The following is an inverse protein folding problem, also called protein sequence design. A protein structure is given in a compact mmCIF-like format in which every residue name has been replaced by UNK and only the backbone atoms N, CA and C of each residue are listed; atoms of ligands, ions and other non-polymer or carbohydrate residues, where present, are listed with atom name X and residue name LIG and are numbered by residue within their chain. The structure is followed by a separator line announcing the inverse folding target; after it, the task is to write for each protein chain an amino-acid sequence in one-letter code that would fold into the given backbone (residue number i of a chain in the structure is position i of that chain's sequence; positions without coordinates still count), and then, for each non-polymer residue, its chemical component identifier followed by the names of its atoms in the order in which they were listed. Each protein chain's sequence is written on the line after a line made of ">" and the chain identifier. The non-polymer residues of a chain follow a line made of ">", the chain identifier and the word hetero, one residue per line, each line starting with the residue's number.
data_IF_053068122919
#
_entry.id   IF_053068122919
#
_cell.length_a   1.000
_cell.length_b   1.000
_cell.length_c   1.000
_cell.angle_alpha   90.00
_cell.angle_beta   90.00
_cell.angle_gamma   90.00
#
_symmetry.space_group_name_H-M   'P 1'
#
loop_
_entity.id
_entity.type
_entity.pdbx_description
1 polymer ?
#
# COMPACT_ATOMS: atom_id res chain seq x y z
N UNK A 1 23.23 -60.05 -37.16
CA UNK A 1 23.95 -60.46 -38.49
C UNK A 1 25.54 -60.54 -38.21
N UNK A 2 26.07 -61.15 -37.88
CA UNK A 2 26.63 -62.69 -37.97
C UNK A 2 27.25 -63.10 -36.61
N UNK A 3 27.26 -64.75 -36.09
CA UNK A 3 28.04 -65.53 -35.20
C UNK A 3 27.98 -65.24 -33.98
N UNK A 4 28.31 -65.68 -32.72
CA UNK A 4 28.66 -67.29 -32.70
C UNK A 4 27.91 -67.71 -30.82
N UNK A 5 27.69 -68.82 -30.80
CA UNK A 5 27.66 -69.98 -29.41
C UNK A 5 28.29 -69.47 -28.38
N UNK A 6 27.82 -69.70 -27.04
CA UNK A 6 28.18 -71.40 -26.59
C UNK A 6 27.00 -71.96 -25.88
N UNK A 7 26.86 -73.04 -25.50
CA UNK A 7 26.21 -73.62 -24.26
C UNK A 7 27.72 -74.11 -23.52
N UNK A 8 27.35 -74.30 -21.71
CA UNK A 8 27.99 -75.09 -21.13
C UNK A 8 27.09 -75.17 -19.74
N UNK A 9 27.18 -76.33 -19.08
CA UNK A 9 26.60 -76.60 -17.45
C UNK A 9 28.05 -76.81 -16.96
N UNK A 10 27.53 -77.19 -15.51
CA UNK A 10 27.73 -78.24 -13.90
C UNK A 10 29.08 -76.95 -13.15
N UNK A 11 28.24 -77.20 -11.91
CA UNK A 11 29.51 -77.38 -10.76
C UNK A 11 28.35 -76.79 -9.72
N UNK A 12 27.22 -77.83 -8.87
CA UNK A 12 28.16 -78.44 -7.79
C UNK A 12 28.08 -77.38 -6.43
N UNK A 13 27.58 -78.28 -5.51
CA UNK A 13 28.57 -77.55 -4.15
C UNK A 13 28.71 -76.27 -3.64
N UNK A 14 28.08 -75.70 -2.50
CA UNK A 14 28.38 -76.21 -1.20
C UNK A 14 27.80 -75.99 -0.10
N UNK A 15 27.39 -76.14 1.12
CA UNK A 15 26.97 -75.54 2.84
C UNK A 15 26.73 -74.30 3.09
N UNK A 16 25.79 -74.17 3.96
CA UNK A 16 26.26 -74.20 5.26
C UNK A 16 24.73 -73.68 6.17
N UNK A 17 24.30 -74.18 7.12
CA UNK A 17 23.45 -73.87 8.15
C UNK A 17 23.81 -72.44 8.51
N UNK A 18 23.49 -71.74 9.58
CA UNK A 18 23.25 -71.08 10.52
C UNK A 18 22.22 -70.85 10.98
N UNK A 19 21.77 -71.17 12.17
CA UNK A 19 20.56 -70.16 12.86
C UNK A 19 21.18 -68.64 14.20
N UNK A 20 21.01 -67.61 14.45
CA UNK A 20 20.85 -66.73 15.09
C UNK A 20 20.07 -65.27 14.83
N UNK A 21 18.97 -65.47 15.44
CA UNK A 21 19.19 -64.98 17.34
C UNK A 21 19.39 -63.35 17.28
N UNK A 22 18.52 -62.76 18.04
CA UNK A 22 18.85 -60.92 17.37
C UNK A 22 19.80 -60.37 18.78
N UNK A 23 20.03 -59.31 18.27
CA UNK A 23 20.40 -58.43 19.21
C UNK A 23 19.99 -56.96 18.24
N UNK A 24 18.94 -56.87 19.09
CA UNK A 24 18.72 -54.77 18.59
C UNK A 24 19.64 -54.05 19.26
N UNK A 25 19.88 -53.58 18.30
CA UNK A 25 21.21 -52.44 18.71
C UNK A 25 20.24 -50.77 18.17
N UNK A 26 19.51 -50.35 19.64
CA UNK A 26 19.14 -49.14 19.62
C UNK A 26 20.48 -48.43 19.16
N UNK A 27 20.62 -47.81 18.14
CA UNK A 27 21.29 -46.67 17.75
C UNK A 27 20.60 -45.10 18.22
N UNK A 28 21.19 -44.04 19.55
CA UNK A 28 20.23 -43.13 19.79
C UNK A 28 20.96 -42.28 18.71
N UNK A 29 20.64 -41.73 17.38
CA UNK A 29 20.85 -40.36 17.03
C UNK A 29 20.52 -39.45 17.81
N UNK A 30 21.81 -38.89 18.01
CA UNK A 30 21.91 -37.83 18.45
C UNK A 30 21.80 -36.41 17.52
N UNK A 31 20.73 -36.14 16.99
CA UNK A 31 20.81 -35.21 16.23
C UNK A 31 20.73 -34.06 17.09
N UNK A 32 22.19 -33.39 16.15
CA UNK A 32 22.46 -32.03 15.91
C UNK A 32 21.47 -31.00 15.24
N UNK A 33 20.32 -30.69 15.81
CA UNK A 33 19.56 -29.72 15.44
C UNK A 33 20.42 -28.45 15.12
N UNK A 34 20.41 -28.61 13.44
CA UNK A 34 20.97 -27.25 13.40
C UNK A 34 19.82 -26.09 12.99
N UNK A 35 19.93 -25.60 14.30
CA UNK A 35 18.56 -24.38 14.11
C UNK A 35 19.09 -23.61 12.81
N UNK A 36 18.21 -23.69 11.89
CA UNK A 36 17.79 -22.76 11.03
C UNK A 36 17.43 -21.56 11.13
N UNK A 37 18.23 -20.26 11.17
CA UNK A 37 18.16 -18.88 11.99
C UNK A 37 16.52 -18.63 10.83
N UNK A 38 15.43 -19.01 12.21
CA UNK A 38 14.19 -18.41 11.46
C UNK A 38 13.91 -17.12 11.39
N UNK A 39 14.51 -16.60 9.84
CA UNK A 39 14.45 -15.25 9.65
C UNK A 39 13.12 -15.20 9.19
N UNK A 40 12.08 -14.91 10.23
CA UNK A 40 11.35 -14.32 10.33
C UNK A 40 11.03 -12.65 9.44
N UNK A 41 11.03 -13.04 8.10
CA UNK A 41 10.78 -11.96 7.21
C UNK A 41 9.80 -10.97 7.27
N UNK A 42 10.65 -10.06 8.11
CA UNK A 42 9.65 -8.90 8.69
C UNK A 42 8.54 -8.34 7.33
N UNK A 43 7.31 -8.49 7.59
CA UNK A 43 6.32 -8.33 6.04
C UNK A 43 7.12 -6.47 6.05
N UNK A 44 7.07 -6.40 4.92
CA UNK A 44 7.23 -4.79 4.64
C UNK A 44 6.23 -3.71 5.06
N UNK A 45 6.74 -2.66 5.84
CA UNK A 45 5.56 -1.78 6.71
C UNK A 45 4.68 -1.49 4.80
N UNK A 46 3.58 -1.64 5.31
CA UNK A 46 2.36 -0.64 4.23
C UNK A 46 3.01 0.58 5.04
N UNK A 47 3.09 1.81 3.51
CA UNK A 47 2.86 3.46 3.79
C UNK A 47 2.07 3.98 3.61
N UNK A 48 1.45 4.89 4.24
CA UNK A 48 0.25 5.67 3.99
C UNK A 48 0.85 6.89 4.12
N UNK A 49 0.83 8.16 3.14
CA UNK A 49 1.19 9.43 3.03
C UNK A 49 -0.09 9.99 2.94
N UNK A 50 -0.45 10.96 3.26
CA UNK A 50 -1.40 12.16 3.53
C UNK A 50 -1.57 13.40 3.13
N UNK A 51 -2.15 14.14 2.24
CA UNK A 51 -1.37 15.38 1.68
C UNK A 51 -2.79 16.38 2.59
N UNK A 52 -2.45 17.41 3.20
CA UNK A 52 -3.28 18.62 3.34
C UNK A 52 -3.38 19.60 2.37
N UNK A 53 -4.88 19.93 2.39
CA UNK A 53 -5.25 21.17 1.04
C UNK A 53 -4.39 22.55 1.43
N UNK A 54 -4.76 23.00 0.93
CA UNK A 54 -4.17 24.77 1.17
C UNK A 54 -2.77 24.90 1.72
N UNK A 55 -2.87 25.89 2.85
CA UNK A 55 -1.82 25.95 3.60
C UNK A 55 -2.17 25.70 5.06
N UNK A 56 -2.68 24.44 4.96
CA UNK A 56 -2.94 23.59 6.25
C UNK A 56 -2.03 23.07 6.90
N UNK A 57 -1.53 23.33 8.86
CA UNK A 57 -0.89 22.24 8.96
C UNK A 57 -1.05 20.76 8.77
N UNK A 58 0.00 19.81 8.93
CA UNK A 58 -0.59 18.63 8.67
C UNK A 58 -1.10 17.64 10.19
N UNK A 59 -0.84 18.54 11.23
CA UNK A 59 -1.51 17.96 12.50
C UNK A 59 -2.41 18.22 12.64
N UNK A 60 -3.24 19.87 12.16
CA UNK A 60 -4.63 20.14 12.64
C UNK A 60 -5.78 19.29 12.16
N UNK A 61 -6.23 18.74 13.22
CA UNK A 61 -7.45 17.76 13.59
C UNK A 61 -8.62 18.20 12.98
N UNK A 62 -9.00 19.53 12.48
CA UNK A 62 -9.96 19.43 12.10
C UNK A 62 -10.13 19.32 10.39
N UNK A 63 -9.24 18.81 9.81
CA UNK A 63 -8.80 18.63 8.34
C UNK A 63 -9.14 16.98 8.45
N UNK A 64 -10.19 16.66 7.37
CA UNK A 64 -10.27 15.19 7.20
C UNK A 64 -9.52 14.34 6.90
N UNK A 65 -8.22 14.66 6.02
CA UNK A 65 -6.97 14.12 5.51
C UNK A 65 -6.15 13.62 7.22
N UNK A 66 -6.24 14.70 8.20
CA UNK A 66 -5.56 14.22 9.50
C UNK A 66 -6.25 13.73 10.30
N UNK A 67 -7.66 13.53 10.35
CA UNK A 67 -8.57 12.67 10.96
C UNK A 67 -8.70 11.06 10.54
N UNK A 68 -8.57 10.98 9.36
CA UNK A 68 -8.23 9.76 8.63
C UNK A 68 -7.18 9.13 8.95
N UNK A 69 -5.70 10.10 8.71
CA UNK A 69 -4.70 9.17 9.47
C UNK A 69 -4.38 8.87 11.08
N UNK A 70 -5.26 9.38 11.81
CA UNK A 70 -5.04 9.46 13.02
C UNK A 70 -6.22 8.23 12.92
N UNK A 71 -7.18 7.62 12.58
CA UNK A 71 -7.53 7.09 12.36
C UNK A 71 -7.23 5.58 12.18
N UNK A 72 -6.28 5.26 10.83
CA UNK A 72 -5.66 4.63 10.52
C UNK A 72 -4.51 4.35 11.77
N UNK A 73 -3.94 5.26 12.01
CA UNK A 73 -2.42 4.61 13.10
C UNK A 73 -3.31 4.07 14.17
N UNK A 74 -4.50 4.47 14.87
CA UNK A 74 -5.12 3.84 15.46
C UNK A 74 -5.76 2.70 15.77
N UNK A 75 -6.00 2.10 14.59
CA UNK A 75 -6.35 0.89 13.51
C UNK A 75 -5.42 -0.30 13.44
N UNK A 76 -3.98 0.62 13.11
CA UNK A 76 -2.78 0.17 13.00
C UNK A 76 -1.59 0.06 13.83
N UNK A 77 -1.28 -0.21 15.00
CA UNK A 77 -0.36 0.22 15.85
C UNK A 77 0.93 -0.35 15.34
N UNK A 78 0.59 -1.24 14.34
CA UNK A 78 1.96 -2.04 13.78
C UNK A 78 2.19 -2.68 12.46
N UNK A 79 2.75 -2.37 11.62
CA UNK A 79 2.93 -2.94 10.21
C UNK A 79 2.14 -2.37 9.32
N UNK A 80 1.98 -0.81 9.87
CA UNK A 80 1.61 0.07 8.92
C UNK A 80 2.00 1.63 9.40
N UNK A 81 2.74 2.38 8.52
CA UNK A 81 3.27 3.40 8.99
C UNK A 81 2.72 4.68 7.94
N UNK A 82 1.56 5.87 8.70
CA UNK A 82 0.94 6.64 8.51
C UNK A 82 1.24 7.98 8.82
N UNK A 83 1.70 8.57 7.52
CA UNK A 83 2.04 9.94 7.98
C UNK A 83 1.52 11.16 6.75
N UNK A 84 1.22 12.67 7.57
CA UNK A 84 0.42 13.40 7.27
C UNK A 84 1.39 14.53 6.34
N UNK A 85 1.19 15.27 5.62
CA UNK A 85 2.00 16.44 5.08
C UNK A 85 1.60 17.43 4.73
N UNK A 86 1.87 18.73 4.47
CA UNK A 86 1.56 19.97 3.94
C UNK A 86 1.57 19.50 2.17
N UNK A 87 0.80 20.38 1.69
CA UNK A 87 0.91 20.17 -0.08
C UNK A 87 2.03 20.98 -0.67
N UNK A 88 2.88 21.44 0.13
CA UNK A 88 4.11 22.21 -0.14
C UNK A 88 5.30 21.46 0.69
N UNK A 89 5.33 20.00 1.14
CA UNK A 89 6.21 19.38 1.60
C UNK A 89 6.52 17.97 1.02
N UNK A 90 5.86 18.09 -0.32
CA UNK A 90 6.65 16.82 -0.78
C UNK A 90 7.68 15.84 -0.85
N UNK A 91 8.99 16.38 -1.03
CA UNK A 91 10.26 16.12 -0.89
C UNK A 91 10.46 15.66 0.06
N UNK A 92 9.56 16.16 1.51
CA UNK A 92 10.01 15.40 2.89
C UNK A 92 9.06 13.87 2.60
N UNK A 93 7.96 14.46 2.21
CA UNK A 93 7.33 12.86 1.90
C UNK A 93 8.00 11.48 0.92
N UNK A 94 8.72 12.30 -0.16
CA UNK A 94 9.54 11.61 -0.81
C UNK A 94 10.93 11.09 0.48
N UNK A 95 11.61 11.61 0.86
CA UNK A 95 12.65 11.24 1.53
C UNK A 95 12.01 10.21 3.06
N UNK A 96 10.93 10.49 3.37
CA UNK A 96 10.33 9.67 4.37
C UNK A 96 10.10 8.14 3.70
N UNK A 97 9.05 8.21 2.84
CA UNK A 97 9.09 7.04 1.97
C UNK A 97 10.42 6.02 1.80
N UNK A 98 11.43 6.59 1.33
CA UNK A 98 12.88 6.14 0.65
C UNK A 98 13.66 5.89 2.00
N UNK A 99 13.41 6.25 2.89
CA UNK A 99 13.93 6.09 4.63
C UNK A 99 13.39 4.69 5.48
N UNK A 100 12.28 4.83 4.71
CA UNK A 100 10.79 3.57 5.31
C UNK A 100 11.15 1.90 4.31
N UNK A 101 11.74 2.87 3.13
CA UNK A 101 11.97 0.99 2.24
C UNK A 101 13.50 0.85 2.30
N UNK A 102 14.31 1.66 2.96
CA UNK A 102 15.70 1.23 2.94
C UNK A 102 15.56 0.44 4.36
N UNK A 103 15.36 -1.31 4.57
CA UNK A 103 15.53 -2.11 4.67
C UNK A 103 15.84 -2.25 6.36
N UNK A 104 17.67 -2.06 5.02
CA UNK A 104 18.97 -2.54 6.28
C UNK A 104 19.64 -1.39 6.60
N UNK A 105 19.13 -0.06 6.55
CA UNK A 105 19.37 1.05 6.42
C UNK A 105 20.79 1.85 6.15
N UNK A 106 21.50 1.32 4.80
CA UNK A 106 22.49 1.13 3.81
C UNK A 106 22.21 2.81 3.84
N UNK A 107 21.54 3.34 3.21
CA UNK A 107 21.64 4.26 2.53
C UNK A 107 21.41 4.22 1.10
N UNK A 108 21.45 2.85 0.49
CA UNK A 108 21.52 2.47 -0.61
C UNK A 108 20.16 1.35 -1.54
N UNK A 109 18.75 2.10 -1.51
CA UNK A 109 17.77 1.25 -2.42
C UNK A 109 18.07 0.49 -3.09
N UNK A 110 18.19 -0.94 -3.00
CA UNK A 110 18.04 -2.05 -4.09
C UNK A 110 16.58 -2.29 -4.72
N UNK A 111 17.04 -2.73 -6.09
CA UNK A 111 15.71 -2.82 -6.62
C UNK A 111 14.77 -3.92 -5.68
N UNK A 112 15.34 -4.67 -4.82
CA UNK A 112 13.92 -5.29 -3.74
C UNK A 112 13.18 -4.17 -2.94
N UNK A 113 14.18 -4.13 -2.62
CA UNK A 113 13.48 -2.64 -1.75
C UNK A 113 12.46 -1.81 -2.11
N UNK A 114 12.74 -1.36 -3.22
CA UNK A 114 11.83 -0.46 -4.25
C UNK A 114 10.57 -1.44 -4.78
N UNK A 115 10.60 -2.75 -4.95
CA UNK A 115 9.86 -3.11 -5.41
C UNK A 115 8.68 -4.00 -4.32
N UNK A 116 9.28 -4.10 -3.03
CA UNK A 116 8.78 -4.33 -1.87
C UNK A 116 7.77 -3.41 -1.26
N UNK A 117 7.99 -2.01 -1.84
CA UNK A 117 7.47 -1.06 -1.06
C UNK A 117 6.08 -1.20 -1.59
N UNK A 118 4.53 -1.15 -0.13
CA UNK A 118 3.51 -1.01 -0.54
C UNK A 118 2.88 0.49 -0.05
N UNK A 119 2.78 1.57 -0.97
CA UNK A 119 2.87 2.87 -1.25
C UNK A 119 1.52 2.94 -1.39
N UNK A 120 0.57 3.83 -0.32
CA UNK A 120 -0.60 4.42 -0.47
C UNK A 120 -0.69 5.94 -0.69
N UNK A 121 -0.99 6.56 -1.43
CA UNK A 121 -0.47 8.58 -1.33
C UNK A 121 -2.52 8.66 -1.17
N UNK A 122 -2.94 9.74 -0.82
CA UNK A 122 -4.26 10.45 -0.46
C UNK A 122 -4.29 11.92 -0.49
N UNK A 123 -4.96 12.77 -0.89
CA UNK A 123 -5.23 14.10 -0.61
C UNK A 123 -6.49 14.84 -0.87
N UNK A 124 -6.38 15.79 -0.22
CA UNK A 124 -7.62 17.15 -0.98
C UNK A 124 -7.19 17.70 -1.47
N UNK A 125 -7.55 18.65 -2.43
CA UNK A 125 -6.98 19.92 -3.24
C UNK A 125 -6.03 19.95 -3.41
N UNK A 126 -5.04 20.99 -3.21
CA UNK A 126 -3.68 20.81 -3.97
C UNK A 126 -2.91 19.70 -2.91
N UNK A 127 -3.45 19.34 -1.79
CA UNK A 127 -2.72 17.86 -1.27
C UNK A 127 -2.94 16.47 -2.64
N UNK A 128 -4.32 16.80 -3.12
CA UNK A 128 -4.61 15.99 -4.03
C UNK A 128 -3.95 15.63 -5.41
N UNK A 129 -3.09 17.05 -5.69
CA UNK A 129 -2.08 17.05 -7.12
C UNK A 129 -0.60 16.95 -6.72
N UNK A 130 -0.59 17.15 -5.27
CA UNK A 130 0.26 17.18 -4.83
C UNK A 130 1.03 15.39 -4.82
N UNK A 131 -0.05 14.76 -4.17
CA UNK A 131 0.05 13.06 -4.44
C UNK A 131 0.17 12.48 -5.28
N UNK A 132 -0.36 12.95 -6.71
CA UNK A 132 0.13 12.72 -8.09
C UNK A 132 1.66 13.00 -8.27
N UNK A 133 1.51 14.37 -7.82
CA UNK A 133 3.11 14.89 -8.29
C UNK A 133 4.35 13.67 -7.28
N UNK A 134 3.96 13.21 -6.16
CA UNK A 134 4.38 12.43 -5.30
C UNK A 134 4.89 11.41 -6.07
N UNK A 135 3.66 10.50 -6.79
CA UNK A 135 3.57 9.42 -7.20
C UNK A 135 3.94 9.54 -8.60
N UNK A 136 4.26 10.40 -9.29
CA UNK A 136 5.03 10.73 -10.47
C UNK A 136 6.77 11.05 -10.24
N UNK A 137 7.05 11.21 -9.30
CA UNK A 137 8.71 11.31 -8.36
C UNK A 137 9.15 9.83 -8.16
N UNK A 138 8.06 9.27 -7.71
CA UNK A 138 7.96 7.65 -7.25
C UNK A 138 8.73 6.23 -8.45
N UNK A 139 7.88 7.04 -9.72
CA UNK A 139 7.71 6.32 -10.55
C UNK A 139 9.36 6.46 -11.76
N UNK A 140 10.01 8.11 -11.07
CA UNK A 140 11.26 8.02 -11.07
C UNK A 140 12.28 7.73 -10.53
N UNK A 141 12.01 6.86 -9.82
CA UNK A 141 12.60 6.63 -8.75
C UNK A 141 12.39 4.79 -8.67
N UNK A 142 11.44 4.32 -9.81
CA UNK A 142 11.32 2.89 -9.70
C UNK A 142 10.55 2.25 -9.12
N UNK A 143 10.12 3.16 -8.19
CA UNK A 143 9.03 2.52 -6.93
C UNK A 143 7.56 2.58 -7.33
N UNK A 144 7.11 1.08 -6.88
CA UNK A 144 5.26 1.03 -7.34
C UNK A 144 4.80 1.71 -5.96
N UNK A 145 3.56 2.32 -6.67
CA UNK A 145 2.33 3.07 -5.75
C UNK A 145 1.22 2.30 -6.14
N UNK A 146 0.22 1.56 -4.60
CA UNK A 146 -0.76 1.11 -4.56
C UNK A 146 -1.70 1.43 -5.34
N UNK A 147 -2.14 2.38 -4.55
CA UNK A 147 -3.20 3.34 -4.75
C UNK A 147 -2.92 5.03 -4.29
N UNK A 148 -3.47 5.79 -5.30
CA UNK A 148 -3.47 6.99 -5.24
C UNK A 148 -5.23 7.29 -5.22
N UNK A 149 -5.49 8.41 -4.03
CA UNK A 149 -6.84 8.70 -4.05
C UNK A 149 -6.23 10.43 -3.56
N UNK A 150 -7.58 11.07 -4.75
CA UNK A 150 -7.64 12.51 -5.19
C UNK A 150 -9.04 12.51 -4.47
N UNK A 151 -9.09 13.58 -3.58
CA UNK A 151 -10.52 14.63 -3.08
C UNK A 151 -10.83 16.10 -3.37
N UNK A 152 -11.23 16.03 -4.24
CA UNK A 152 -11.70 17.30 -4.96
C UNK A 152 -10.24 18.06 -5.33
N UNK A 153 -9.32 17.28 -6.16
CA UNK A 153 -8.21 17.62 -6.30
C UNK A 153 -8.14 19.11 -7.37
N UNK A 154 -7.05 19.94 -7.27
CA UNK A 154 -6.67 21.40 -7.53
C UNK A 154 -5.48 20.93 -8.26
N UNK A 155 -5.25 20.97 -9.54
CA UNK A 155 -4.09 21.51 -10.12
C UNK A 155 -2.82 22.50 -9.39
N UNK A 156 -1.82 22.49 -8.77
CA UNK A 156 -0.85 23.42 -9.06
C UNK A 156 -0.44 23.68 -10.38
N UNK A 157 -0.09 24.68 -10.70
CA UNK A 157 1.37 25.42 -11.11
C UNK A 157 2.12 24.36 -11.94
N UNK A 158 2.19 24.07 -12.87
CA UNK A 158 3.65 23.34 -13.37
C UNK A 158 2.86 21.00 -12.74
N UNK A 159 1.73 20.62 -11.96
CA UNK A 159 1.96 19.82 -11.70
C UNK A 159 0.35 19.50 -12.82
N UNK A 160 0.01 18.19 -12.77
CA UNK A 160 -1.18 17.85 -13.68
C UNK A 160 -1.59 16.58 -13.17
N UNK A 161 -3.11 16.93 -12.25
CA UNK A 161 -3.37 15.93 -11.59
C UNK A 161 -4.55 15.02 -12.23
N UNK A 162 -4.84 15.26 -13.40
CA UNK A 162 -5.62 14.71 -14.21
C UNK A 162 -5.12 12.99 -14.88
N UNK A 163 -3.70 13.35 -14.82
CA UNK A 163 -3.31 11.74 -15.16
C UNK A 163 -2.56 10.99 -14.27
N UNK A 164 -2.95 9.80 -14.15
CA UNK A 164 -2.05 8.94 -13.03
C UNK A 164 -1.15 8.22 -13.76
N UNK A 165 0.25 8.67 -13.37
CA UNK A 165 1.51 7.68 -13.53
C UNK A 165 1.28 6.48 -13.82
N UNK A 166 1.78 5.78 -14.37
CA UNK A 166 1.99 4.20 -14.67
C UNK A 166 2.66 3.87 -13.55
N UNK A 167 3.37 3.92 -12.81
CA UNK A 167 3.71 2.94 -11.52
C UNK A 167 2.48 3.09 -10.44
N UNK A 168 1.49 3.68 -10.54
CA UNK A 168 0.17 3.59 -9.81
C UNK A 168 -0.89 2.47 -9.65
N UNK A 169 -0.79 1.05 -9.33
CA UNK A 169 -1.79 0.18 -10.08
C UNK A 169 -3.52 0.70 -9.89
N UNK A 170 -3.46 1.64 -9.00
CA UNK A 170 -4.78 1.93 -8.81
C UNK A 170 -5.23 3.23 -8.43
N UNK A 171 -6.37 3.95 -8.97
CA UNK A 171 -6.46 5.21 -8.62
C UNK A 171 -8.07 5.24 -8.63
N UNK A 172 -8.15 6.67 -7.41
CA UNK A 172 -10.12 7.04 -7.36
C UNK A 172 -9.36 8.35 -7.16
N UNK A 173 -11.12 9.14 -7.89
CA UNK A 173 -11.19 10.36 -7.84
C UNK A 173 -12.58 10.85 -7.01
N UNK A 174 -12.62 11.55 -6.14
CA UNK A 174 -13.90 11.67 -5.94
C UNK A 174 -13.97 13.39 -5.86
N UNK A 175 -15.17 13.93 -6.16
CA UNK A 175 -15.07 15.40 -6.72
C UNK A 175 -16.17 16.06 -6.87
N UNK A 176 -16.24 17.40 -6.64
CA UNK A 176 -17.47 17.96 -6.93
C UNK A 176 -17.39 19.02 -8.16
N UNK A 177 -18.04 19.91 -8.44
CA UNK A 177 -17.93 20.19 -9.93
C UNK A 177 -18.90 21.63 -9.46
N UNK A 178 -19.03 22.30 -8.81
CA UNK A 178 -19.50 23.48 -8.14
C UNK A 178 -18.83 24.41 -7.41
N UNK A 179 -19.03 25.47 -7.94
CA UNK A 179 -18.49 26.75 -7.80
C UNK A 179 -17.46 27.63 -8.04
N UNK A 180 -16.71 28.13 -7.73
CA UNK A 180 -15.71 28.23 -8.51
C UNK A 180 -14.10 27.75 -8.08
N UNK A 181 -14.14 27.04 -7.17
CA UNK A 181 -13.04 26.09 -6.83
C UNK A 181 -13.83 24.44 -6.81
N UNK A 182 -13.28 23.87 -7.63
CA UNK A 182 -13.68 22.48 -8.23
C UNK A 182 -12.72 21.81 -8.14
N UNK A 183 -12.51 20.53 -8.17
CA UNK A 183 -11.72 19.41 -8.40
C UNK A 183 -11.76 19.09 -9.39
N UNK A 184 -10.47 18.35 -9.60
CA UNK A 184 -10.77 17.54 -11.08
C UNK A 184 -11.75 16.53 -11.37
N UNK A 185 -12.44 16.87 -12.66
CA UNK A 185 -13.93 16.49 -12.75
C UNK A 185 -13.13 14.33 -13.05
N UNK A 186 -12.28 14.44 -14.11
CA UNK A 186 -11.94 12.94 -14.41
C UNK A 186 -10.13 12.94 -14.27
N UNK A 187 -9.71 12.12 -13.97
CA UNK A 187 -8.46 11.16 -13.70
C UNK A 187 -8.49 10.10 -15.31
N UNK A 188 -7.32 10.12 -15.56
CA UNK A 188 -7.03 8.85 -16.54
C UNK A 188 -5.61 8.23 -16.11
N UNK A 189 -5.93 7.23 -16.64
CA UNK A 189 -4.24 6.43 -16.54
C UNK A 189 -3.21 6.84 -17.67
N UNK A 190 -2.12 7.00 -17.49
CA UNK A 190 -0.72 7.56 -18.17
C UNK A 190 -0.86 5.93 -19.02
N UNK A 191 -0.86 4.78 -18.91
CA UNK A 191 -0.81 3.51 -19.29
C UNK A 191 -2.03 3.01 -18.57
N UNK A 192 -3.32 2.70 -19.59
CA UNK A 192 -4.28 1.69 -18.95
C UNK A 192 -3.97 0.11 -19.02
N UNK A 193 -2.83 -0.43 -19.44
CA UNK A 193 -2.41 -1.59 -19.49
C UNK A 193 -1.83 -1.58 -17.70
N UNK A 194 -1.40 -0.80 -17.18
CA UNK A 194 -0.48 -0.69 -15.92
C UNK A 194 -1.30 -0.50 -14.36
N UNK A 195 -2.80 0.64 -14.55
CA UNK A 195 -2.91 1.65 -14.16
C UNK A 195 -4.68 1.36 -14.06
N UNK A 196 -5.51 1.15 -13.43
CA UNK A 196 -6.92 0.87 -13.01
C UNK A 196 -7.20 2.27 -12.29
N UNK A 197 -7.96 2.74 -13.09
CA UNK A 197 -9.06 3.89 -12.69
C UNK A 197 -10.03 3.18 -11.92
N UNK A 198 -10.39 3.25 -10.74
CA UNK A 198 -11.49 2.93 -9.98
C UNK A 198 -12.92 3.28 -10.11
N UNK A 199 -12.62 4.68 -10.05
CA UNK A 199 -13.79 5.50 -10.56
C UNK A 199 -13.68 6.82 -10.35
N UNK A 200 -14.49 7.97 -11.53
CA UNK A 200 -14.65 9.49 -11.14
C UNK A 200 -16.18 9.63 -10.35
N UNK A 201 -15.83 9.64 -9.02
CA UNK A 201 -16.93 9.42 -8.11
C UNK A 201 -17.72 10.73 -7.80
N UNK A 202 -18.87 11.72 -8.58
CA UNK A 202 -19.40 12.91 -8.48
C UNK A 202 -19.70 13.16 -6.93
N UNK A 203 -19.99 14.18 -6.40
CA UNK A 203 -20.34 14.59 -5.39
C UNK A 203 -21.38 16.08 -5.57
N UNK A 204 -22.40 16.28 -5.41
CA UNK A 204 -23.39 17.34 -5.44
C UNK A 204 -23.95 18.04 -3.97
N UNK A 205 -23.58 19.39 -3.61
CA UNK A 205 -23.92 19.45 -2.42
C UNK A 205 -24.79 21.04 -2.97
N UNK A 206 -25.18 21.38 -3.84
CA UNK A 206 -26.68 22.08 -4.30
C UNK A 206 -27.61 21.89 -3.11
N UNK A 207 -28.26 20.89 -2.96
CA UNK A 207 -29.11 20.22 -2.04
C UNK A 207 -29.80 20.75 -1.12
N UNK A 208 -28.09 19.34 -0.47
CA UNK A 208 -27.98 19.69 1.19
C UNK A 208 -26.52 19.27 1.04
N UNK A 209 -26.31 20.99 1.79
CA UNK A 209 -25.40 21.46 2.03
C UNK A 209 -24.85 20.69 3.32
N UNK A 210 -23.49 20.34 3.31
CA UNK A 210 -22.42 20.21 4.91
C UNK A 210 -22.31 21.23 5.11
N UNK A 211 -22.34 21.40 6.75
CA UNK A 211 -22.11 22.69 7.29
C UNK A 211 -20.55 22.85 7.66
N UNK A 212 -19.78 22.04 7.68
CA UNK A 212 -18.64 21.71 8.29
C UNK A 212 -17.83 22.94 9.46
N UNK A 213 -18.78 22.66 10.38
CA UNK A 213 -18.80 23.88 11.38
C UNK A 213 -17.23 24.48 12.05
N UNK A 214 -16.76 23.08 11.97
CA UNK A 214 -15.30 23.30 12.72
C UNK A 214 -14.18 24.08 11.50
N UNK A 215 -14.35 24.25 10.37
CA UNK A 215 -13.83 24.54 9.61
C UNK A 215 -13.28 26.28 9.45
N UNK A 216 -12.69 26.59 9.14
CA UNK A 216 -11.97 27.85 9.54
C UNK A 216 -13.74 28.81 8.10
N UNK A 217 -13.72 29.73 9.00
CA UNK A 217 -15.06 30.73 8.17
C UNK A 217 -14.62 31.16 6.49
N UNK A 218 -13.16 31.56 6.50
CA UNK A 218 -12.76 31.89 5.26
C UNK A 218 -13.34 30.80 4.00
N UNK A 219 -12.19 29.17 4.47
CA UNK A 219 -12.74 28.44 3.88
C UNK A 219 -14.39 27.74 3.36
N UNK A 220 -14.86 28.30 4.33
CA UNK A 220 -16.73 27.88 3.88
C UNK A 220 -16.59 29.30 3.22
N UNK A 221 -16.37 30.70 2.69
CA UNK A 221 -17.13 31.23 1.82
C UNK A 221 -16.32 31.14 0.45
N UNK A 222 -14.70 30.78 0.19
CA UNK A 222 -14.34 31.12 -0.95
C UNK A 222 -14.47 29.77 -1.78
N UNK A 223 -14.67 29.11 -0.84
CA UNK A 223 -14.34 27.33 -1.28
C UNK A 223 -16.04 26.48 -0.96
N UNK A 224 -17.00 26.70 -0.96
CA UNK A 224 -18.20 26.15 0.12
C UNK A 224 -17.90 24.44 -0.52
N UNK A 225 -18.38 24.56 -1.69
CA UNK A 225 -18.54 23.24 -2.08
C UNK A 225 -17.15 22.41 -2.18
N UNK A 226 -16.16 23.23 -2.54
CA UNK A 226 -14.98 22.36 -2.10
C UNK A 226 -14.41 22.02 -0.67
N UNK A 227 -15.20 23.07 0.11
CA UNK A 227 -14.66 22.68 1.87
C UNK A 227 -15.68 21.46 2.09
N UNK A 228 -17.07 21.65 1.57
CA UNK A 228 -18.09 20.75 1.79
C UNK A 228 -17.75 19.37 2.00
N UNK A 229 -17.02 18.88 0.53
CA UNK A 229 -16.75 17.60 0.10
C UNK A 229 -15.30 16.99 1.20
N UNK A 230 -14.88 18.17 1.46
CA UNK A 230 -13.48 17.95 2.62
C UNK A 230 -14.36 17.28 3.80
N UNK A 231 -15.59 18.05 4.41
CA UNK A 231 -16.02 17.60 5.71
C UNK A 231 -17.07 16.78 5.58
N UNK A 232 -16.57 16.01 4.38
CA UNK A 232 -18.19 15.14 4.26
C UNK A 232 -17.54 13.45 4.65
N UNK A 233 -18.53 12.88 5.74
CA UNK A 233 -17.71 11.82 6.10
C UNK A 233 -17.86 10.34 5.18
N UNK A 234 -19.31 10.80 4.39
CA UNK A 234 -19.69 9.87 3.11
C UNK A 234 -18.01 9.77 2.54
N UNK A 235 -17.80 10.83 2.17
CA UNK A 235 -16.51 10.69 0.61
C UNK A 235 -15.47 9.71 1.99
N UNK A 236 -15.17 10.55 2.55
CA UNK A 236 -13.67 9.91 3.63
C UNK A 236 -14.40 8.76 3.93
N UNK A 237 -15.50 8.23 4.11
CA UNK A 237 -15.25 6.56 4.76
C UNK A 237 -15.20 5.56 3.63
N UNK A 238 -15.48 5.89 2.10
CA UNK A 238 -14.98 5.59 1.07
C UNK A 238 -13.72 5.72 0.68
N UNK A 239 -13.28 6.67 1.07
CA UNK A 239 -11.87 6.75 0.93
C UNK A 239 -10.60 6.22 1.53
N UNK A 240 -11.48 5.73 2.88
CA UNK A 240 -10.97 4.85 3.90
C UNK A 240 -10.84 3.29 3.45
N UNK A 241 -12.31 3.02 3.25
CA UNK A 241 -12.12 1.67 2.79
C UNK A 241 -11.18 1.47 1.44
N UNK A 242 -11.64 1.71 0.60
CA UNK A 242 -10.18 1.94 -0.46
C UNK A 242 -8.85 1.41 -0.07
N UNK A 243 -8.69 2.06 0.88
CA UNK A 243 -7.39 2.13 1.39
C UNK A 243 -7.43 1.25 2.30
N UNK A 244 -8.08 0.64 3.40
CA UNK A 244 -8.34 -0.18 4.06
C UNK A 244 -8.23 -1.66 3.25
N UNK A 245 -8.75 -1.43 2.41
CA UNK A 245 -8.86 -3.02 1.23
C UNK A 245 -7.25 -3.30 1.07
N UNK A 246 -6.34 -2.84 1.14
CA UNK A 246 -5.23 -2.40 0.46
C UNK A 246 -3.96 -2.77 1.84
N UNK A 247 -4.83 -2.74 3.34
CA UNK A 247 -3.92 -2.67 4.57
C UNK A 247 -3.80 -4.53 5.04
N UNK A 248 -3.44 -4.50 5.43
CA UNK A 248 -3.25 -6.49 6.29
C UNK A 248 -4.44 -6.19 7.16
N UNK A 249 -4.88 -7.18 7.67
CA UNK A 249 -6.49 -7.40 8.39
C UNK A 249 -5.88 -7.02 9.94
N UNK A 250 -6.76 -6.17 10.23
CA UNK A 250 -6.75 -5.47 11.70
C UNK A 250 -6.80 -6.93 12.43
N UNK A 251 -5.72 -7.72 13.34
CA UNK A 251 -6.41 -9.24 14.13
C UNK A 251 -7.07 -9.17 15.16
N UNK A 252 -8.34 -8.31 15.00
CA UNK A 252 -9.52 -8.52 15.98
C UNK A 252 -10.15 -9.94 16.00
N UNK A 253 -9.92 -10.45 16.90
CA UNK A 253 -10.77 -11.59 17.74
C UNK A 253 -12.19 -10.92 17.39
N UNK A 254 -12.66 -11.66 16.87
CA UNK A 254 -14.01 -11.48 16.39
C UNK A 254 -14.91 -12.28 17.50
N UNK A 255 -15.43 -11.94 19.09
CA UNK A 255 -15.61 -12.36 19.91
C UNK A 255 -17.05 -12.82 19.69
N UNK A 256 -17.52 -13.58 18.58
CA UNK A 256 -19.06 -14.35 18.37
C UNK A 256 -19.66 -13.98 19.84
N UNK A 257 -20.05 -13.80 20.30
CA UNK A 257 -21.12 -13.98 21.26
C UNK A 257 -22.28 -14.34 20.95
N UNK A 258 -22.38 -15.51 21.19
CA UNK A 258 -23.99 -16.06 20.73
C UNK A 258 -25.14 -15.75 22.02
#
# INVERSE_FOLDING_TARGET
>A
MIHTTTLCRFGILLRTLIFSLGAVVALAQTGLAQSVPNVTRKVPPVIVIGFVGGFIKHDNLVHSEVQLAARLRKAYPTGVDVETFESYHGEKAREKILSLLDANHDGILTSAEKQNGRIIIYGHSWGGSEAIALASKLEKDGIPVLLTIQVDSISKIHQNDAVIPANVAQAANFYQPDGLLHGQSEIRAADPARTIIIGNFRFDYKGIPYKCTQYPWYDRIFGKSHTQIECDPGVWKQAEALIRSKLPSTGGKVTATR
#
